data_IF_620233020055
#
_entry.id   IF_620233020055
#
_cell.length_a   1.000
_cell.length_b   1.000
_cell.length_c   1.000
_cell.angle_alpha   90.00
_cell.angle_beta   90.00
_cell.angle_gamma   90.00
#
_symmetry.space_group_name_H-M   'P 1'
#
loop_
_entity.id
_entity.type
_entity.pdbx_description
1 polymer ?
#
# COMPACT_ATOMS: atom_id res chain seq x y z
N UNK A 1 -7.04 -2.01 -39.17
CA UNK A 1 -5.75 -2.48 -38.31
C UNK A 1 -4.68 -1.78 -37.71
N UNK A 2 -4.98 -0.90 -36.69
CA UNK A 2 -4.11 -0.05 -36.15
C UNK A 2 -4.04 -0.35 -34.68
N UNK A 3 -2.84 -1.10 -34.03
CA UNK A 3 -2.48 -0.95 -33.03
C UNK A 3 -2.39 0.59 -32.16
N UNK A 4 -3.28 -0.26 -30.87
CA UNK A 4 -3.62 0.44 -30.00
C UNK A 4 -2.06 0.60 -29.12
N UNK A 5 -1.59 1.79 -29.48
CA UNK A 5 -0.25 2.84 -28.61
C UNK A 5 -0.79 2.82 -27.52
N UNK A 6 -0.14 1.32 -26.31
CA UNK A 6 -0.09 0.75 -25.08
C UNK A 6 0.78 1.87 -24.23
N UNK A 7 0.85 2.53 -23.44
CA UNK A 7 1.78 2.93 -22.94
C UNK A 7 2.93 1.99 -22.36
N UNK A 8 3.94 2.44 -22.66
CA UNK A 8 5.43 1.51 -22.64
C UNK A 8 5.03 1.50 -20.99
N UNK A 9 5.24 0.21 -20.62
CA UNK A 9 6.00 -0.03 -18.93
C UNK A 9 6.25 1.10 -18.64
N UNK A 10 6.03 1.87 -17.25
CA UNK A 10 6.77 2.49 -16.81
C UNK A 10 7.64 1.79 -16.12
N UNK A 11 9.43 2.45 -16.43
CA UNK A 11 10.78 1.60 -15.89
C UNK A 11 10.80 1.32 -14.61
N UNK A 12 10.47 0.12 -14.15
CA UNK A 12 10.67 -0.39 -12.05
C UNK A 12 9.11 -1.07 -12.11
N UNK A 13 7.93 -1.25 -12.96
CA UNK A 13 6.52 -2.10 -12.01
C UNK A 13 7.18 -3.09 -12.40
N UNK A 14 7.29 -3.86 -11.40
CA UNK A 14 6.99 -4.94 -11.23
C UNK A 14 5.92 -6.02 -10.18
N UNK A 15 5.58 -7.60 -10.89
CA UNK A 15 5.05 -7.84 -9.97
C UNK A 15 4.71 -7.56 -8.41
N UNK A 16 5.69 -6.71 -7.80
CA UNK A 16 6.00 -6.92 -6.47
C UNK A 16 5.21 -5.25 -6.26
N UNK A 17 4.98 -4.58 -7.13
CA UNK A 17 4.63 -3.13 -6.76
C UNK A 17 3.24 -2.95 -6.83
N UNK A 18 2.98 -2.01 -5.41
CA UNK A 18 1.55 -2.08 -4.82
C UNK A 18 0.78 -1.74 -5.76
N UNK A 19 0.80 -1.94 -7.07
CA UNK A 19 -0.37 -2.14 -8.03
C UNK A 19 0.13 -2.87 -9.59
N UNK A 20 0.06 -4.28 -9.59
CA UNK A 20 0.46 -4.80 -10.09
C UNK A 20 -0.03 -4.40 -11.85
N UNK A 21 0.83 -4.43 -12.54
CA UNK A 21 0.57 -3.57 -14.19
C UNK A 21 -0.62 -4.07 -15.00
N UNK A 22 -0.98 -5.96 -14.72
CA UNK A 22 -2.20 -6.59 -14.77
C UNK A 22 -3.48 -5.62 -14.14
N UNK A 23 -3.45 -5.53 -13.06
CA UNK A 23 -4.36 -4.72 -12.35
C UNK A 23 -4.44 -3.35 -12.73
N UNK A 24 -3.39 -2.30 -13.30
CA UNK A 24 -3.58 -1.34 -13.45
C UNK A 24 -4.71 -1.28 -15.34
N UNK A 25 -4.13 -2.17 -16.36
CA UNK A 25 -4.91 -2.08 -16.89
C UNK A 25 -6.35 -2.71 -17.39
N UNK A 26 -6.46 -3.15 -16.09
CA UNK A 26 -8.08 -3.49 -16.30
C UNK A 26 -8.79 -2.47 -15.36
N UNK A 27 -8.36 -2.10 -14.10
CA UNK A 27 -8.64 -0.22 -13.89
C UNK A 27 -9.16 0.83 -14.83
N UNK A 28 -7.78 0.71 -15.58
CA UNK A 28 -7.90 1.82 -16.52
C UNK A 28 -9.13 1.49 -17.61
N UNK A 29 -9.76 0.58 -18.11
CA UNK A 29 -11.01 -0.03 -18.79
C UNK A 29 -12.01 0.39 -17.84
N UNK A 30 -11.79 0.21 -16.98
CA UNK A 30 -13.34 0.42 -15.86
C UNK A 30 -13.81 2.14 -15.45
N UNK A 31 -14.60 2.21 -16.97
CA UNK A 31 -15.61 3.50 -17.22
C UNK A 31 -16.71 3.50 -16.74
N UNK A 32 -17.31 2.34 -16.00
CA UNK A 32 -18.93 2.10 -15.06
C UNK A 32 -19.55 1.66 -16.46
N UNK A 33 -19.42 2.14 -17.67
CA UNK A 33 -19.92 1.62 -18.66
C UNK A 33 -19.96 0.62 -19.65
N UNK A 34 -18.61 0.02 -19.55
CA UNK A 34 -18.36 -1.54 -20.10
C UNK A 34 -18.61 -3.15 -19.53
N UNK A 35 -18.86 -3.44 -19.75
CA UNK A 35 -18.93 -5.00 -19.07
C UNK A 35 -18.31 -5.76 -19.33
N UNK A 36 -18.01 -7.05 -18.08
CA UNK A 36 -17.10 -7.73 -17.33
C UNK A 36 -15.88 -8.23 -19.02
N UNK A 37 -16.82 -9.16 -19.42
CA UNK A 37 -16.69 -9.49 -21.16
C UNK A 37 -15.78 -8.60 -22.16
N UNK A 38 -16.41 -7.70 -21.77
CA UNK A 38 -15.53 -6.34 -22.57
C UNK A 38 -13.75 -5.82 -22.46
N UNK A 39 -13.93 -5.75 -20.55
CA UNK A 39 -12.91 -5.27 -20.39
C UNK A 39 -12.20 -6.32 -20.85
N UNK A 40 -12.39 -7.88 -20.21
CA UNK A 40 -11.59 -8.84 -20.69
C UNK A 40 -10.72 -9.22 -21.73
N UNK A 41 -11.78 -9.10 -22.92
CA UNK A 41 -11.30 -8.83 -24.27
C UNK A 41 -10.20 -7.57 -24.73
N UNK A 42 -10.58 -6.35 -23.89
CA UNK A 42 -9.29 -5.15 -24.08
C UNK A 42 -8.15 -5.62 -23.50
N UNK A 43 -7.77 -6.12 -22.42
CA UNK A 43 -6.78 -6.41 -21.83
C UNK A 43 -6.20 -7.58 -22.04
N UNK A 44 -6.91 -8.25 -23.19
CA UNK A 44 -6.41 -9.72 -23.52
C UNK A 44 -6.65 -11.09 -22.01
N UNK A 45 -7.37 -10.97 -21.47
CA UNK A 45 -7.83 -11.28 -20.14
C UNK A 45 -8.86 -12.67 -19.90
N UNK A 46 -8.81 -13.57 -19.60
CA UNK A 46 -10.20 -14.45 -19.15
C UNK A 46 -11.18 -13.54 -18.38
N UNK A 47 -12.13 -13.67 -18.27
CA UNK A 47 -13.07 -13.26 -17.30
C UNK A 47 -13.11 -13.38 -15.71
N UNK A 48 -12.89 -14.54 -15.28
CA UNK A 48 -12.26 -14.55 -14.24
C UNK A 48 -11.18 -14.23 -13.64
N UNK A 49 -10.01 -13.90 -14.32
CA UNK A 49 -8.78 -13.07 -14.20
C UNK A 49 -8.81 -11.84 -14.36
N UNK A 50 -9.56 -10.90 -14.77
CA UNK A 50 -10.22 -9.84 -14.46
C UNK A 50 -11.13 -9.59 -13.10
N UNK A 51 -11.95 -10.51 -12.84
CA UNK A 51 -12.57 -10.91 -11.82
C UNK A 51 -11.71 -10.57 -10.55
N UNK A 52 -10.83 -11.25 -10.48
CA UNK A 52 -9.71 -11.80 -9.64
C UNK A 52 -9.33 -10.39 -9.15
N UNK A 53 -8.54 -9.74 -10.34
CA UNK A 53 -8.13 -8.65 -10.37
C UNK A 53 -8.71 -7.10 -9.58
N UNK A 54 -9.73 -7.41 -9.79
CA UNK A 54 -10.76 -6.59 -9.72
C UNK A 54 -11.37 -6.31 -8.15
N UNK A 55 -11.37 -7.89 -7.87
CA UNK A 55 -12.00 -8.06 -6.37
C UNK A 55 -10.05 -7.58 -5.51
N UNK A 56 -9.07 -8.52 -5.41
CA UNK A 56 -8.03 -7.41 -4.89
C UNK A 56 -7.82 -5.77 -5.35
N UNK A 57 -8.35 -5.17 -6.46
CA UNK A 57 -7.80 -3.66 -6.66
C UNK A 57 -9.07 -2.99 -5.42
N UNK A 58 -10.30 -3.43 -5.05
CA UNK A 58 -11.53 -3.43 -4.33
C UNK A 58 -11.03 -3.52 -2.78
N UNK A 59 -10.12 -4.73 -2.40
CA UNK A 59 -9.50 -4.75 -1.01
C UNK A 59 -8.57 -3.86 -0.94
N UNK A 60 -7.47 -3.21 -2.02
CA UNK A 60 -6.56 -2.34 -1.51
C UNK A 60 -6.79 -1.40 -1.28
N UNK A 61 -7.75 -0.61 -2.04
CA UNK A 61 -9.01 0.57 -2.24
C UNK A 61 -9.51 0.70 -1.11
N UNK A 62 -10.17 -0.54 -0.32
CA UNK A 62 -10.85 -0.81 1.12
C UNK A 62 -10.22 -0.21 2.25
N UNK A 63 -8.85 -1.22 2.24
CA UNK A 63 -7.88 -0.97 2.92
C UNK A 63 -6.86 0.33 2.73
N UNK A 64 -6.95 1.15 1.84
CA UNK A 64 -6.10 2.59 1.77
C UNK A 64 -6.85 3.51 2.27
N UNK A 65 -8.53 3.41 2.20
CA UNK A 65 -9.68 4.32 2.71
C UNK A 65 -9.65 4.13 4.43
N UNK A 66 -9.94 2.71 5.15
CA UNK A 66 -9.64 2.11 5.95
C UNK A 66 -8.45 2.99 7.12
N UNK A 67 -6.94 3.07 5.87
CA UNK A 67 -5.79 3.55 6.48
C UNK A 67 -6.03 5.47 6.69
N UNK A 68 -6.43 6.03 5.51
CA UNK A 68 -6.93 7.27 5.31
C UNK A 68 -7.80 7.83 6.23
N UNK A 69 -8.65 6.97 7.09
CA UNK A 69 -9.51 7.97 7.89
C UNK A 69 -8.81 7.54 9.29
N UNK A 70 -8.25 6.95 9.51
CA UNK A 70 -7.17 6.38 10.45
C UNK A 70 -6.01 7.08 10.70
N UNK A 71 -5.43 8.07 9.66
CA UNK A 71 -4.32 8.51 9.00
C UNK A 71 -4.15 9.49 10.11
N UNK A 72 -5.12 10.04 10.42
CA UNK A 72 -5.34 12.22 10.82
C UNK A 72 -6.06 11.16 12.72
N UNK A 73 -5.88 10.15 12.78
CA UNK A 73 -5.96 9.60 14.53
C UNK A 73 -4.85 10.12 15.15
N UNK A 74 -4.90 10.59 16.46
CA UNK A 74 -4.03 11.07 17.17
C UNK A 74 -3.84 9.43 17.76
N UNK A 75 -2.20 9.85 17.84
CA UNK A 75 -1.34 8.85 18.20
C UNK A 75 -1.36 8.39 19.52
N UNK A 76 -2.36 6.86 19.85
CA UNK A 76 -1.99 6.53 21.07
C UNK A 76 -1.53 5.53 21.40
N UNK A 77 -1.17 5.34 22.88
CA UNK A 77 -0.33 3.93 23.59
C UNK A 77 -0.26 2.88 22.71
N UNK A 78 -1.74 1.98 22.52
CA UNK A 78 -1.95 1.46 21.80
C UNK A 78 -1.23 1.30 20.46
N UNK A 79 -1.31 2.14 19.65
CA UNK A 79 -0.90 2.47 18.39
C UNK A 79 0.60 2.36 18.25
N UNK A 80 0.98 2.76 19.36
CA UNK A 80 2.30 2.68 19.75
C UNK A 80 3.29 1.96 20.34
N UNK A 81 2.68 1.20 20.57
CA UNK A 81 2.84 -0.57 20.91
C UNK A 81 2.77 -1.43 19.31
N UNK A 82 1.52 -1.49 19.05
CA UNK A 82 1.76 -1.76 17.95
C UNK A 82 2.28 -2.04 16.45
N UNK A 83 2.73 -0.84 16.47
CA UNK A 83 3.83 -0.40 15.28
C UNK A 83 5.24 -0.58 15.98
N UNK A 84 5.46 -0.63 16.94
CA UNK A 84 6.74 -0.75 18.00
C UNK A 84 6.90 -2.18 17.70
N UNK A 85 6.02 -3.18 18.06
CA UNK A 85 6.49 -4.42 17.36
C UNK A 85 6.78 -5.08 16.06
N UNK A 86 5.86 -3.98 14.85
CA UNK A 86 6.09 -4.10 13.93
C UNK A 86 7.89 -3.94 13.29
N UNK A 87 8.52 -2.78 13.93
CA UNK A 87 9.40 -2.46 13.49
C UNK A 87 10.30 -2.90 14.18
N UNK A 88 10.71 -3.85 15.24
CA UNK A 88 11.19 -4.57 16.06
C UNK A 88 11.23 -5.86 15.09
N UNK A 89 9.97 -6.55 15.08
CA UNK A 89 10.20 -7.60 14.20
C UNK A 89 11.18 -7.80 12.60
N UNK A 90 11.04 -6.38 12.25
CA UNK A 90 11.49 -5.81 10.83
C UNK A 90 13.38 -5.77 11.17
N UNK A 91 13.89 -5.25 11.91
CA UNK A 91 15.21 -4.54 12.72
C UNK A 91 15.86 -4.66 13.90
N UNK A 92 15.35 -5.75 14.25
CA UNK A 92 15.96 -6.08 15.56
C UNK A 92 15.32 -5.21 16.78
N UNK A 93 16.13 -5.33 17.44
CA UNK A 93 16.02 -4.40 18.76
C UNK A 93 16.28 -2.89 18.72
N UNK A 94 16.96 -2.85 17.86
CA UNK A 94 17.53 -0.97 17.12
C UNK A 94 16.18 -0.77 16.95
N UNK A 95 14.94 -1.23 16.74
CA UNK A 95 13.50 -0.24 16.85
C UNK A 95 13.04 0.19 17.37
N UNK A 96 13.43 0.12 18.84
CA UNK A 96 12.55 0.57 19.58
C UNK A 96 13.42 2.16 20.15
N UNK A 97 14.43 2.08 19.67
CA UNK A 97 15.46 3.76 19.59
C UNK A 97 15.20 4.09 18.34
N UNK A 98 14.43 4.13 17.34
CA UNK A 98 13.61 4.34 16.10
C UNK A 98 12.17 5.00 16.96
N UNK A 99 11.59 4.57 17.29
CA UNK A 99 10.58 5.00 18.05
C UNK A 99 10.52 5.69 19.09
N UNK A 100 11.46 5.93 19.44
CA UNK A 100 11.96 6.32 20.88
C UNK A 100 11.98 8.26 20.18
N UNK A 101 13.21 8.19 19.36
CA UNK A 101 13.45 9.17 18.52
C UNK A 101 12.59 9.74 17.40
N UNK A 102 11.56 8.95 16.93
CA UNK A 102 10.22 9.28 16.16
C UNK A 102 9.10 9.76 17.31
N UNK A 103 8.68 9.27 18.12
CA UNK A 103 7.70 9.72 19.27
C UNK A 103 8.22 10.86 19.59
N UNK A 104 9.84 11.42 19.89
CA UNK A 104 10.29 13.04 19.77
C UNK A 104 10.12 14.07 19.13
N UNK A 105 10.41 13.47 18.04
CA UNK A 105 10.05 14.59 16.65
C UNK A 105 8.77 14.53 16.14
N UNK A 106 7.58 13.53 16.75
CA UNK A 106 6.43 14.28 16.04
C UNK A 106 5.49 14.42 17.46
N UNK A 107 6.03 14.74 18.70
CA UNK A 107 5.42 14.76 20.16
C UNK A 107 3.93 14.82 20.17
N UNK A 108 3.71 14.92 21.48
CA UNK A 108 2.74 14.94 22.46
C UNK A 108 0.95 15.05 21.90
N UNK A 109 0.84 15.48 20.39
CA UNK A 109 -0.27 16.01 19.55
C UNK A 109 -0.42 15.08 18.42
N UNK A 110 0.93 14.21 18.01
CA UNK A 110 1.10 13.94 16.24
C UNK A 110 -0.08 12.82 16.50
N UNK A 111 -0.02 12.64 14.81
CA UNK A 111 -0.93 11.46 14.24
C UNK A 111 -0.13 10.41 14.14
N UNK A 112 -0.64 9.04 13.69
CA UNK A 112 -0.36 8.62 13.65
C UNK A 112 0.39 8.16 11.81
N UNK A 113 0.02 9.27 11.26
CA UNK A 113 0.99 9.35 9.54
C UNK A 113 2.21 10.43 9.86
N UNK A 114 2.26 11.00 10.90
CA UNK A 114 3.70 11.79 11.06
C UNK A 114 4.55 10.82 11.57
N UNK A 115 4.07 9.47 12.46
CA UNK A 115 4.82 8.72 12.92
C UNK A 115 5.32 7.54 12.17
N UNK A 116 3.89 7.10 11.67
CA UNK A 116 4.75 6.25 10.01
C UNK A 116 5.45 7.07 9.55
N UNK A 117 5.54 8.13 9.18
CA UNK A 117 6.44 8.31 8.29
C UNK A 117 8.07 9.14 8.58
N UNK A 118 7.90 9.28 9.91
CA UNK A 118 9.49 9.39 10.38
C UNK A 118 9.88 8.18 10.40
N UNK A 119 9.26 6.88 11.22
CA UNK A 119 9.74 6.05 11.30
C UNK A 119 9.99 5.31 9.65
N UNK A 120 9.46 5.72 8.70
CA UNK A 120 9.64 5.05 7.26
C UNK A 120 11.05 5.77 6.56
N UNK A 121 11.36 6.94 6.95
CA UNK A 121 12.44 7.80 7.09
C UNK A 121 13.90 7.73 7.33
N UNK A 122 13.28 7.14 9.01
CA UNK A 122 14.85 6.20 9.25
C UNK A 122 15.38 4.97 8.83
N UNK A 123 14.69 4.51 7.99
CA UNK A 123 14.57 2.81 7.43
C UNK A 123 15.49 2.94 5.95
N UNK A 124 16.22 2.43 5.55
CA UNK A 124 16.77 1.76 3.99
C UNK A 124 15.60 1.09 3.35
N UNK A 125 15.84 1.09 2.15
CA UNK A 125 14.41 0.57 1.39
C UNK A 125 14.19 -0.53 1.58
N UNK A 126 15.05 -1.51 1.28
CA UNK A 126 14.78 -2.84 2.02
C UNK A 126 13.71 -2.96 3.08
N UNK A 127 14.40 -2.47 4.36
CA UNK A 127 13.56 -2.66 6.09
C UNK A 127 12.58 -2.15 5.39
N UNK A 128 12.35 -1.10 4.98
CA UNK A 128 10.95 -0.04 4.59
C UNK A 128 10.02 -0.38 4.23
N UNK A 129 10.11 -1.19 3.20
CA UNK A 129 9.54 -1.96 2.15
C UNK A 129 8.81 -3.01 2.72
N UNK A 130 10.00 -3.99 4.36
CA UNK A 130 9.20 -5.30 4.86
C UNK A 130 8.51 -4.36 6.30
N UNK A 131 8.46 -3.38 6.37
CA UNK A 131 8.34 -2.81 7.83
C UNK A 131 6.41 -2.21 7.15
N UNK A 132 6.47 -1.81 5.97
CA UNK A 132 5.07 -1.41 5.32
C UNK A 132 4.19 -2.65 5.32
N UNK A 133 5.14 -3.99 4.91
CA UNK A 133 4.38 -4.89 4.82
C UNK A 133 3.32 -5.39 5.53
N UNK A 134 4.40 -5.27 7.00
CA UNK A 134 3.96 -6.04 8.31
C UNK A 134 3.11 -5.08 8.62
N UNK A 135 3.09 -3.58 8.23
CA UNK A 135 1.80 -2.77 9.00
C UNK A 135 0.48 -3.34 8.39
N UNK A 136 0.76 -3.19 6.88
CA UNK A 136 -0.47 -3.74 6.22
C UNK A 136 -1.56 -5.11 6.33
N UNK A 137 -0.53 -5.96 7.23
CA UNK A 137 -0.96 -6.81 7.45
C UNK A 137 -1.68 -7.09 9.03
N UNK A 138 -1.40 -5.98 9.28
CA UNK A 138 -2.18 -5.68 10.64
C UNK A 138 -2.81 -4.33 10.61
N UNK A 139 -3.42 -3.47 9.19
CA UNK A 139 -4.29 -2.59 8.80
C UNK A 139 -3.99 -1.77 9.63
N UNK A 140 -2.69 -1.02 9.64
CA UNK A 140 -2.28 0.08 9.80
C UNK A 140 -1.73 0.92 9.13
N UNK A 141 -1.19 0.12 8.01
CA UNK A 141 -0.89 1.09 6.42
C UNK A 141 -2.06 0.90 5.17
#
# INVERSE_FOLDING_TARGET
MTLTDYPNMPDGVTDDTALPFAMWRVIDQMNGKRSMDTIARSVAMSVPQVRDLIARAIQLATAANATANNANARLTDELIEEVSACLVATVGPMGELLVDEALDNVGDNGTLSEFLNELAGSLQPPARAAFAQRLRSKGLA
#
